data_IF_322115512500
#
_entry.id   IF_322115512500
#
_cell.length_a   1.000
_cell.length_b   1.000
_cell.length_c   1.000
_cell.angle_alpha   90.00
_cell.angle_beta   90.00
_cell.angle_gamma   90.00
#
_symmetry.space_group_name_H-M   'P 1'
#
loop_
_entity.id
_entity.type
_entity.pdbx_description
1 polymer ?
#
# COMPACT_ATOMS: atom_id res chain seq x y z
N UNK A 1 7.17 -2.21 -0.58
CA UNK A 1 6.90 -1.11 0.41
C UNK A 1 6.07 -0.27 -0.27
N UNK A 2 5.18 0.63 1.09
CA UNK A 2 4.50 1.81 1.12
C UNK A 2 5.19 2.68 0.06
N UNK A 3 6.41 2.94 -0.30
CA UNK A 3 6.80 3.90 -1.50
C UNK A 3 7.14 3.38 -2.52
N UNK A 4 6.68 1.64 -3.24
CA UNK A 4 6.10 1.13 -4.12
C UNK A 4 5.32 1.38 -4.40
N UNK A 5 4.39 1.11 -3.39
CA UNK A 5 2.65 1.74 -3.89
C UNK A 5 2.49 3.26 -4.42
N UNK A 6 2.97 4.09 -3.81
CA UNK A 6 2.89 5.14 -4.22
C UNK A 6 3.54 5.61 -5.58
N UNK A 7 4.66 4.90 -5.95
CA UNK A 7 4.82 4.70 -7.19
C UNK A 7 4.17 4.59 -8.47
N UNK A 8 3.33 3.73 -7.40
CA UNK A 8 2.50 2.59 -8.59
C UNK A 8 0.96 3.29 -8.65
N UNK A 9 0.56 4.33 -7.74
CA UNK A 9 -0.23 5.30 -7.67
C UNK A 9 -0.20 6.20 -8.29
N UNK A 10 1.26 7.23 -8.48
CA UNK A 10 1.59 8.18 -9.23
C UNK A 10 1.31 7.65 -10.75
N UNK A 11 2.13 6.26 -10.96
CA UNK A 11 1.82 6.36 -12.62
C UNK A 11 0.23 6.34 -12.86
N UNK A 12 -0.69 5.66 -12.17
CA UNK A 12 -1.73 5.49 -12.77
C UNK A 12 -2.60 6.62 -13.03
N UNK A 13 -2.46 7.43 -11.76
CA UNK A 13 -3.38 8.50 -11.71
C UNK A 13 -2.56 9.93 -12.54
N UNK A 14 -1.77 9.26 -13.36
CA UNK A 14 -0.59 10.55 -14.02
C UNK A 14 0.28 11.87 -13.00
N UNK A 15 0.16 11.39 -11.69
CA UNK A 15 0.91 12.19 -10.85
C UNK A 15 1.80 12.35 -11.05
N UNK A 16 2.59 13.24 -11.25
CA UNK A 16 4.56 13.82 -11.12
C UNK A 16 4.79 15.41 -10.45
N UNK A 17 5.68 14.56 -10.05
CA UNK A 17 6.71 15.97 -9.47
C UNK A 17 7.14 14.96 -8.09
N UNK A 18 8.07 15.67 -7.32
CA UNK A 18 8.73 15.21 -5.76
C UNK A 18 8.09 15.82 -4.63
N UNK A 19 7.20 15.35 -4.77
CA UNK A 19 6.02 15.80 -3.61
C UNK A 19 6.08 14.81 -2.60
N UNK A 20 5.93 15.48 -1.90
CA UNK A 20 5.61 15.08 -0.06
C UNK A 20 4.37 14.21 -0.29
N UNK A 21 4.28 13.16 1.04
CA UNK A 21 3.06 12.08 0.64
C UNK A 21 2.72 11.51 1.38
N UNK A 22 2.19 10.95 2.40
CA UNK A 22 1.61 10.12 3.18
C UNK A 22 0.38 9.19 3.12
N UNK A 23 0.75 7.99 4.09
CA UNK A 23 -0.41 6.91 4.17
C UNK A 23 -0.95 7.17 5.50
N UNK A 24 -1.98 7.95 5.62
CA UNK A 24 -3.28 7.52 6.58
C UNK A 24 -3.95 6.06 7.01
N UNK A 25 -3.78 4.97 8.10
CA UNK A 25 -4.32 4.08 7.93
C UNK A 25 -5.84 3.72 8.40
N UNK A 26 -5.99 4.98 9.18
CA UNK A 26 -7.16 5.20 9.95
C UNK A 26 -8.27 5.52 8.81
N UNK A 27 -7.95 5.76 7.54
CA UNK A 27 -8.35 6.70 6.21
C UNK A 27 -9.02 8.03 6.61
N UNK A 28 -8.08 8.77 7.61
CA UNK A 28 -8.70 10.14 8.03
C UNK A 28 -7.29 10.79 7.64
N UNK A 29 -6.67 11.85 7.03
CA UNK A 29 -6.03 12.91 6.72
C UNK A 29 -5.91 13.77 8.49
N UNK A 30 -4.34 13.46 8.21
CA UNK A 30 -3.24 13.41 9.69
C UNK A 30 -4.14 13.13 11.13
N UNK A 31 -4.55 11.48 11.16
CA UNK A 31 -4.69 10.94 11.88
C UNK A 31 -4.05 9.51 12.18
N UNK A 32 -2.95 9.37 12.92
CA UNK A 32 -2.01 8.24 13.14
C UNK A 32 -3.17 7.07 13.47
N UNK A 33 -2.49 5.82 13.16
CA UNK A 33 -1.22 5.54 12.36
C UNK A 33 -0.97 6.37 10.91
N UNK A 34 0.13 6.75 10.86
CA UNK A 34 0.63 7.26 9.48
C UNK A 34 1.98 7.47 8.96
N UNK A 35 2.27 6.95 7.30
CA UNK A 35 3.85 6.74 7.63
C UNK A 35 4.21 7.82 5.83
N UNK A 36 5.35 8.43 6.01
CA UNK A 36 5.31 9.86 5.49
C UNK A 36 6.55 9.28 4.23
N UNK A 37 6.31 10.06 3.45
CA UNK A 37 7.51 10.18 2.50
C UNK A 37 8.93 10.41 2.77
N UNK A 38 9.87 9.80 2.19
CA UNK A 38 11.23 9.33 2.93
C UNK A 38 12.01 10.92 3.18
N UNK A 39 11.66 11.97 2.67
CA UNK A 39 11.89 13.17 2.66
C UNK A 39 11.27 14.16 3.93
N UNK A 40 10.53 13.66 4.79
CA UNK A 40 9.72 13.79 5.99
C UNK A 40 10.89 13.30 7.34
N UNK A 41 11.13 14.52 8.05
CA UNK A 41 12.20 13.72 9.18
C UNK A 41 11.56 13.35 10.45
N UNK A 42 12.17 12.91 11.79
CA UNK A 42 11.32 12.27 12.63
C UNK A 42 9.89 11.62 12.20
N UNK A 43 9.71 10.79 10.93
CA UNK A 43 8.34 10.16 11.11
C UNK A 43 8.83 8.80 10.58
N UNK A 44 7.50 7.91 10.67
CA UNK A 44 8.15 6.98 10.23
C UNK A 44 7.88 6.52 8.54
N UNK A 45 8.75 6.59 7.95
CA UNK A 45 9.32 6.50 6.44
C UNK A 45 8.70 5.69 5.84
N UNK A 46 8.13 5.52 4.71
CA UNK A 46 7.52 4.55 3.81
C UNK A 46 8.43 3.95 3.07
N UNK A 47 9.97 3.96 2.90
CA UNK A 47 10.30 3.10 2.45
C UNK A 47 10.95 2.41 3.42
N UNK A 48 10.82 1.88 4.41
CA UNK A 48 11.18 0.85 5.25
C UNK A 48 9.64 -0.24 5.90
N UNK A 49 8.66 0.21 5.37
CA UNK A 49 7.14 -0.58 5.47
C UNK A 49 6.64 -1.14 4.38
N UNK A 50 7.06 -2.20 4.74
CA UNK A 50 5.83 -3.62 3.59
C UNK A 50 4.68 -3.56 4.21
N UNK A 51 3.60 -3.80 3.03
CA UNK A 51 2.29 -3.99 2.66
C UNK A 51 1.76 -4.96 3.80
N UNK A 52 2.95 -6.00 3.64
CA UNK A 52 2.78 -7.08 4.73
C UNK A 52 2.82 -7.63 6.00
N UNK A 53 3.27 -6.13 6.42
CA UNK A 53 3.64 -6.01 7.86
C UNK A 53 2.80 -5.23 8.87
N UNK A 54 2.08 -4.44 7.92
CA UNK A 54 1.14 -3.62 8.36
C UNK A 54 -0.08 -4.26 8.68
N UNK A 55 -0.60 -5.63 8.84
CA UNK A 55 -1.51 -6.76 9.05
C UNK A 55 -3.17 -6.55 8.66
N UNK A 56 -2.96 -5.67 7.34
CA UNK A 56 -3.97 -5.61 6.33
C UNK A 56 -5.22 -6.94 6.50
N UNK A 57 -6.16 -6.34 7.32
CA UNK A 57 -7.59 -6.81 6.88
C UNK A 57 -7.90 -6.98 5.41
N UNK A 58 -8.71 -8.07 4.28
CA UNK A 58 -9.58 -7.71 3.17
C UNK A 58 -10.51 -6.76 3.43
N UNK A 59 -10.60 -6.20 2.41
CA UNK A 59 -11.32 -5.02 2.48
C UNK A 59 -11.71 -3.51 3.53
N UNK A 60 -10.29 -3.73 4.13
CA UNK A 60 -9.40 -2.58 4.59
C UNK A 60 -9.49 -1.16 4.22
N UNK A 61 -9.86 -0.28 4.00
CA UNK A 61 -9.24 1.15 3.51
C UNK A 61 -8.13 1.77 4.27
N UNK A 62 -7.80 2.86 3.56
CA UNK A 62 -6.64 3.92 4.02
C UNK A 62 -6.65 4.64 3.05
N UNK A 63 -5.99 5.67 3.57
CA UNK A 63 -6.08 7.53 2.86
C UNK A 63 -4.64 7.40 2.37
N UNK A 64 -4.51 7.54 0.94
CA UNK A 64 -3.14 7.55 0.67
C UNK A 64 -3.48 9.68 0.10
N UNK A 65 -2.26 9.94 0.30
CA UNK A 65 -2.72 11.91 0.32
C UNK A 65 -1.12 12.02 -0.08
N UNK A 66 -1.39 12.59 -1.61
CA UNK A 66 -0.32 13.03 -2.24
C UNK A 66 -0.13 14.60 -2.51
N UNK A 67 1.10 15.28 -2.45
CA UNK A 67 1.14 16.92 -2.50
C UNK A 67 0.21 17.79 -1.82
N UNK A 68 1.06 17.82 -0.18
CA UNK A 68 0.11 18.28 0.77
C UNK A 68 -0.59 19.83 0.52
N UNK A 69 0.14 19.88 -0.52
CA UNK A 69 -0.04 21.92 -0.94
C UNK A 69 -1.72 21.66 -1.31
N UNK A 70 -1.60 20.98 -2.64
CA UNK A 70 -2.79 20.84 -3.44
C UNK A 70 -3.71 19.30 -2.70
N UNK A 71 -3.39 19.32 -1.90
CA UNK A 71 -4.02 18.05 -1.31
C UNK A 71 -5.15 17.02 -1.83
N UNK A 72 -4.28 16.36 -2.68
CA UNK A 72 -4.55 15.38 -3.51
C UNK A 72 -4.92 13.80 -2.63
N UNK A 73 -6.14 13.78 -2.85
CA UNK A 73 -6.49 12.16 -1.37
C UNK A 73 -6.96 11.03 -2.64
N UNK A 74 -6.26 10.09 -2.22
CA UNK A 74 -6.71 8.94 -2.76
C UNK A 74 -7.28 7.91 -1.83
N UNK A 75 -8.53 7.32 -1.98
CA UNK A 75 -8.83 6.01 -0.77
C UNK A 75 -8.16 4.93 -1.94
N UNK A 76 -7.46 3.73 -0.89
CA UNK A 76 -7.00 2.97 -1.11
C UNK A 76 -7.73 1.89 -0.58
N UNK A 77 -7.90 0.66 -1.22
CA UNK A 77 -9.18 -0.39 -0.63
C UNK A 77 -7.67 -2.18 -0.67
N UNK A 78 -7.43 -2.37 0.82
CA UNK A 78 -6.47 -3.21 0.74
C UNK A 78 -7.79 -4.85 0.53
N UNK A 79 -7.35 -5.41 -1.21
CA UNK A 79 -8.38 -6.93 -0.63
C UNK A 79 -7.73 -8.12 -0.38
N UNK A 80 -6.54 -8.30 -0.41
CA UNK A 80 -5.54 -9.21 0.21
C UNK A 80 -4.42 -9.36 -0.97
N UNK A 81 -3.62 -10.39 -0.06
CA UNK A 81 -2.56 -10.91 -1.05
C UNK A 81 -2.92 -12.02 -2.68
N UNK A 82 -2.94 -12.08 -3.46
CA UNK A 82 -2.94 -13.50 -4.45
C UNK A 82 -2.49 -14.46 -3.60
N UNK A 83 -3.56 -15.79 -3.72
CA UNK A 83 -2.83 -16.85 -2.99
C UNK A 83 -1.31 -17.21 -4.57
N UNK A 84 -0.52 -18.08 -3.78
CA UNK A 84 0.75 -18.19 -4.83
C UNK A 84 -0.48 -19.27 -5.74
N UNK A 85 0.00 -18.92 -7.27
CA UNK A 85 -0.16 -20.20 -8.19
C UNK A 85 0.25 -21.87 -7.83
N UNK A 86 -1.22 -22.26 -7.64
CA UNK A 86 -0.52 -23.54 -6.98
C UNK A 86 0.19 -24.06 -7.88
N UNK A 87 1.13 -24.41 -7.12
CA UNK A 87 2.94 -24.96 -7.09
C UNK A 87 2.54 -26.54 -8.32
N UNK A 88 3.36 -27.06 -8.86
CA UNK A 88 2.80 -28.24 -10.44
C UNK A 88 2.97 -29.62 -9.50
N UNK A 89 3.13 -29.65 -8.31
CA UNK A 89 3.21 -30.96 -6.87
C UNK A 89 1.90 -31.38 -6.81
N UNK A 90 1.03 -31.19 -6.43
CA UNK A 90 -0.17 -31.77 -6.29
C UNK A 90 -1.01 -31.68 -7.48
N UNK A 91 -0.66 -32.36 -8.52
CA UNK A 91 -1.65 -33.19 -9.73
C UNK A 91 -1.36 -34.92 -9.88
N UNK A 92 -0.42 -35.57 -8.98
CA UNK A 92 -0.52 -37.02 -8.84
C UNK A 92 -0.97 -37.58 -7.64
N UNK A 93 -1.72 -37.63 -6.97
CA UNK A 93 -2.26 -39.04 -6.25
C UNK A 93 -3.95 -38.85 -5.99
N UNK A 94 -4.84 -38.46 -7.56
CA UNK A 94 -5.98 -39.34 -6.83
C UNK A 94 -6.62 -39.54 -8.46
N UNK A 95 -6.13 -40.69 -9.14
CA UNK A 95 -6.27 -41.57 -10.20
C UNK A 95 -5.94 -42.90 -9.70
N UNK A 96 -5.98 -43.80 -9.17
CA UNK A 96 -5.85 -45.24 -9.33
C UNK A 96 -6.34 -46.13 -8.21
N UNK A 97 -8.03 -46.39 -8.55
CA UNK A 97 -8.53 -47.41 -8.03
C UNK A 97 -9.57 -48.13 -9.05
#
# INVERSE_FOLDING_TARGET
TLHDLHLAIQREFHLGGEHLYAFFMTGEAWREPAYYSPDVVDAESTTDVRIRDLGLKGGQKFLYLFDFRRNIRVGVRFDGFEAAPPTAREKTEVQQG
#
